data_IF_645621714293
#
_entry.id   IF_645621714293
#
_cell.length_a   1.000
_cell.length_b   1.000
_cell.length_c   1.000
_cell.angle_alpha   90.00
_cell.angle_beta   90.00
_cell.angle_gamma   90.00
#
_symmetry.space_group_name_H-M   'P 1'
#
loop_
_entity.id
_entity.type
_entity.pdbx_description
1 polymer ?
#
# COMPACT_ATOMS: atom_id res chain seq x y z
N UNK A 1 -17.69 3.63 10.47
CA UNK A 1 -16.01 3.13 10.03
C UNK A 1 -16.12 1.74 10.27
N UNK A 2 -15.35 1.03 8.80
CA UNK A 2 -15.69 -0.23 8.66
C UNK A 2 -13.76 -0.33 8.36
N UNK A 3 -13.32 -1.42 8.77
CA UNK A 3 -11.96 -1.73 8.28
C UNK A 3 -11.70 -3.06 7.61
N UNK A 4 -11.30 -2.55 6.45
CA UNK A 4 -10.92 -4.47 5.04
C UNK A 4 -9.55 -3.99 5.33
N UNK A 5 -9.59 -5.38 5.03
CA UNK A 5 -8.44 -6.26 4.30
C UNK A 5 -8.72 -7.41 3.41
N UNK A 6 -7.61 -7.76 2.68
CA UNK A 6 -7.39 -9.22 1.74
C UNK A 6 -6.67 -9.45 1.61
N UNK A 7 -6.10 -10.28 2.53
CA UNK A 7 -5.33 -11.59 2.25
C UNK A 7 -5.41 -12.51 1.62
N UNK A 8 -4.25 -12.97 0.80
CA UNK A 8 -4.67 -14.26 -0.33
C UNK A 8 -4.26 -15.53 0.03
N UNK A 9 -4.91 -16.19 -0.30
CA UNK A 9 -5.05 -17.63 -0.45
C UNK A 9 -4.93 -18.91 -1.63
N UNK A 10 -4.22 -19.73 -1.42
CA UNK A 10 -4.25 -20.92 -2.20
C UNK A 10 -4.86 -21.82 -2.16
N UNK A 11 -5.62 -22.28 -3.12
CA UNK A 11 -6.10 -23.76 -2.89
C UNK A 11 -6.06 -24.61 -4.02
N UNK A 12 -5.83 -25.67 -4.05
CA UNK A 12 -5.34 -26.60 -4.97
C UNK A 12 -4.64 -26.28 -6.25
N UNK A 13 -3.57 -25.25 -5.79
CA UNK A 13 -3.31 -24.57 -7.00
C UNK A 13 -3.88 -23.02 -8.27
N UNK A 14 -5.11 -22.89 -7.48
CA UNK A 14 -5.84 -21.66 -7.69
C UNK A 14 -5.38 -20.67 -6.56
N UNK A 15 -5.69 -19.47 -7.06
CA UNK A 15 -5.93 -18.28 -6.05
C UNK A 15 -7.39 -18.22 -5.89
N UNK A 16 -7.48 -17.30 -4.58
CA UNK A 16 -8.81 -17.28 -3.78
C UNK A 16 -8.43 -15.95 -2.80
N UNK A 17 -8.85 -15.45 -2.38
CA UNK A 17 -9.34 -14.02 -1.37
C UNK A 17 -10.32 -13.96 -0.52
N UNK A 18 -9.73 -13.84 0.79
CA UNK A 18 -10.38 -14.17 2.21
C UNK A 18 -10.46 -12.19 2.30
N UNK A 19 -11.63 -11.88 2.24
CA UNK A 19 -11.89 -10.09 2.87
C UNK A 19 -12.38 -10.66 4.37
N UNK A 20 -11.84 -9.30 5.06
CA UNK A 20 -12.17 -9.26 6.66
C UNK A 20 -12.88 -7.28 6.45
N UNK A 21 -13.71 -7.98 7.10
CA UNK A 21 -14.74 -6.44 7.21
C UNK A 21 -15.02 -6.29 8.17
N UNK A 22 -14.51 -5.43 8.90
CA UNK A 22 -14.28 -5.20 10.58
C UNK A 22 -14.69 -4.19 11.13
N UNK A 23 -16.25 -3.71 12.36
CA UNK A 23 -16.30 -2.37 12.83
C UNK A 23 -15.93 -3.19 14.27
N UNK A 24 -15.99 -2.51 15.54
CA UNK A 24 -15.69 -2.59 16.45
C UNK A 24 -16.29 -3.83 17.38
N UNK A 25 -17.82 -4.40 16.57
CA UNK A 25 -18.65 -5.03 17.32
C UNK A 25 -19.16 -6.21 16.25
N UNK A 26 -19.03 -6.09 14.95
CA UNK A 26 -18.54 -7.25 13.90
C UNK A 26 -17.33 -7.33 12.92
N UNK A 27 -17.35 -8.89 12.54
CA UNK A 27 -16.12 -9.16 11.73
C UNK A 27 -16.85 -10.25 10.99
N UNK A 28 -16.73 -9.67 9.61
CA UNK A 28 -17.47 -10.39 8.42
C UNK A 28 -16.51 -10.92 7.62
N UNK A 29 -16.34 -12.41 7.31
CA UNK A 29 -15.41 -13.13 6.53
C UNK A 29 -16.35 -13.38 4.92
N UNK A 30 -15.32 -12.81 3.99
CA UNK A 30 -15.72 -13.30 2.79
C UNK A 30 -15.10 -14.08 2.07
N UNK A 31 -15.09 -15.22 1.25
CA UNK A 31 -14.06 -15.90 0.20
C UNK A 31 -14.79 -15.57 -1.28
N UNK A 32 -14.00 -14.78 -2.06
CA UNK A 32 -14.30 -15.15 -3.28
C UNK A 32 -13.23 -15.48 -4.45
N UNK A 33 -13.03 -16.02 -5.57
CA UNK A 33 -12.05 -16.37 -6.38
C UNK A 33 -11.91 -14.71 -7.30
N UNK A 34 -12.73 -14.30 -7.07
CA UNK A 34 -12.47 -12.97 -7.83
C UNK A 34 -11.75 -11.74 -6.62
N UNK A 35 -11.42 -10.99 -7.28
CA UNK A 35 -10.51 -9.77 -6.78
C UNK A 35 -10.61 -8.44 -6.91
N UNK A 36 -11.99 -8.37 -7.73
CA UNK A 36 -12.94 -7.10 -8.50
C UNK A 36 -13.38 -6.22 -7.33
N UNK A 37 -13.41 -4.86 -7.48
CA UNK A 37 -14.19 -3.82 -7.21
C UNK A 37 -15.53 -4.23 -6.67
N UNK A 38 -16.34 -5.24 -7.52
CA UNK A 38 -17.75 -5.76 -7.44
C UNK A 38 -17.47 -6.09 -6.21
N UNK A 39 -16.97 -6.95 -5.77
CA UNK A 39 -17.12 -8.23 -4.64
C UNK A 39 -17.01 -6.97 -3.41
N UNK A 40 -16.11 -5.94 -3.35
CA UNK A 40 -16.30 -4.59 -1.81
C UNK A 40 -17.76 -4.18 -2.00
N UNK A 41 -18.41 -3.86 -3.47
CA UNK A 41 -19.62 -3.77 -3.56
C UNK A 41 -20.42 -4.53 -2.88
N UNK A 42 -20.26 -5.92 -2.99
CA UNK A 42 -21.44 -6.74 -3.21
C UNK A 42 -20.95 -7.48 -1.13
N UNK A 43 -19.92 -7.01 -0.78
CA UNK A 43 -19.82 -7.13 0.70
C UNK A 43 -19.84 -6.14 1.74
N UNK A 44 -19.73 -4.66 1.06
CA UNK A 44 -20.14 -3.51 2.20
C UNK A 44 -21.95 -3.27 1.31
N UNK A 45 -22.51 -3.56 0.21
CA UNK A 45 -23.58 -2.61 0.09
C UNK A 45 -23.31 -1.62 -0.16
N UNK A 46 -23.83 -1.13 -1.76
CA UNK A 46 -24.17 -0.43 -2.70
C UNK A 46 -24.72 0.71 -2.26
N UNK A 47 -24.93 1.32 -0.59
CA UNK A 47 -25.05 2.46 -0.06
C UNK A 47 -25.01 2.56 1.17
N UNK A 48 -23.75 1.75 1.08
CA UNK A 48 -22.66 1.95 2.52
C UNK A 48 -21.71 3.41 1.90
N UNK A 49 -22.16 4.74 2.74
CA UNK A 49 -21.55 5.78 3.17
C UNK A 49 -20.66 6.01 3.84
N UNK A 50 -20.29 5.33 5.08
CA UNK A 50 -19.46 5.52 5.82
C UNK A 50 -17.87 5.21 5.73
N UNK A 51 -17.28 6.06 6.62
CA UNK A 51 -15.72 5.53 6.27
C UNK A 51 -15.30 4.23 6.08
N UNK A 52 -14.65 4.32 4.95
CA UNK A 52 -13.76 2.98 4.81
C UNK A 52 -12.40 2.98 4.74
N UNK A 53 -11.63 1.93 5.70
CA UNK A 53 -10.28 1.98 5.59
C UNK A 53 -9.69 0.99 5.46
N UNK A 54 -9.31 0.83 4.30
CA UNK A 54 -8.26 -0.22 3.66
C UNK A 54 -6.95 -0.01 3.43
N UNK A 55 -6.16 -0.89 2.55
CA UNK A 55 -4.98 -1.08 1.81
C UNK A 55 -4.98 0.17 1.07
N UNK A 56 -4.17 0.21 -0.09
CA UNK A 56 -4.10 0.93 -1.25
C UNK A 56 -4.44 0.38 -1.73
N UNK A 57 -4.93 -0.78 -2.51
CA UNK A 57 -5.56 -1.37 -3.03
C UNK A 57 -6.39 -0.66 -3.98
N UNK A 58 -6.61 -0.99 -5.58
CA UNK A 58 -7.49 -0.19 -6.35
C UNK A 58 -8.91 -0.62 -6.42
N UNK A 59 -9.07 -1.99 -5.97
CA UNK A 59 -10.78 -2.65 -5.88
C UNK A 59 -11.09 -1.70 -4.96
N UNK A 60 -10.53 -1.53 -3.69
CA UNK A 60 -11.66 0.06 -2.51
C UNK A 60 -12.23 0.89 -3.37
N UNK A 61 -11.60 1.38 -5.11
CA UNK A 61 -11.91 2.90 -5.18
C UNK A 61 -13.19 3.14 -5.69
N UNK A 62 -13.74 1.78 -5.67
CA UNK A 62 -15.77 1.94 -6.02
C UNK A 62 -16.04 2.51 -4.99
N UNK A 63 -15.85 2.46 -3.91
CA UNK A 63 -16.31 2.85 -2.43
C UNK A 63 -16.53 4.09 -2.72
N UNK A 64 -17.91 5.45 -3.03
CA UNK A 64 -17.81 6.14 -2.77
C UNK A 64 -18.33 7.29 -1.74
N UNK A 65 -17.89 6.41 -0.73
CA UNK A 65 -17.91 7.09 0.65
C UNK A 65 -16.93 7.58 0.75
N UNK A 66 -16.35 8.14 2.27
CA UNK A 66 -15.40 8.72 2.91
C UNK A 66 -14.46 7.00 2.96
N UNK A 67 -13.10 7.67 2.68
CA UNK A 67 -11.81 6.52 2.69
C UNK A 67 -10.73 7.11 3.25
N UNK A 68 -10.17 6.36 3.75
CA UNK A 68 -8.89 6.50 4.66
C UNK A 68 -8.00 5.16 4.12
N UNK A 69 -6.64 5.46 3.75
CA UNK A 69 -5.74 4.26 3.66
C UNK A 69 -5.23 3.97 4.91
N UNK A 70 -5.18 2.56 4.91
CA UNK A 70 -4.64 1.79 6.11
C UNK A 70 -3.00 2.45 6.20
N UNK A 71 -2.72 3.56 7.59
CA UNK A 71 -1.21 3.89 7.44
C UNK A 71 -0.25 2.25 7.79
N UNK A 72 -0.62 1.73 8.35
CA UNK A 72 -0.03 0.33 8.27
C UNK A 72 0.79 0.02 7.15
N UNK A 73 -0.09 -0.53 5.91
CA UNK A 73 -0.12 -0.75 4.92
C UNK A 73 1.08 0.52 4.61
N UNK A 74 0.45 1.51 4.08
CA UNK A 74 1.39 2.77 3.70
C UNK A 74 2.53 1.99 4.17
N UNK A 75 3.16 2.45 5.67
CA UNK A 75 4.09 2.37 6.05
C UNK A 75 4.74 0.97 5.46
N UNK A 76 4.30 -0.05 5.80
CA UNK A 76 4.79 -0.78 4.59
C UNK A 76 5.56 -0.67 3.63
N UNK A 77 4.40 -0.52 2.66
CA UNK A 77 4.84 -0.12 1.02
C UNK A 77 6.02 0.80 1.31
N UNK A 78 6.17 1.52 2.07
CA UNK A 78 7.56 2.94 2.37
C UNK A 78 8.68 2.45 2.72
N UNK A 79 8.12 1.17 3.18
CA UNK A 79 9.61 0.59 3.79
C UNK A 79 10.02 -0.25 3.02
N UNK A 80 9.50 -1.09 2.53
CA UNK A 80 9.84 -2.12 0.79
C UNK A 80 10.07 -0.78 -0.18
N UNK A 81 9.61 0.08 -0.39
CA UNK A 81 9.91 1.42 -1.31
C UNK A 81 11.43 1.55 -0.79
N UNK A 82 12.01 1.85 0.26
CA UNK A 82 13.17 2.10 1.12
C UNK A 82 14.55 0.84 0.53
N UNK A 83 14.06 -0.22 0.96
CA UNK A 83 14.54 -1.74 1.01
C UNK A 83 15.02 -1.24 -0.73
N UNK A 84 13.99 -1.70 -1.50
CA UNK A 84 14.43 -1.93 -3.16
C UNK A 84 15.23 -0.31 -3.20
N UNK A 85 15.11 0.93 -2.77
CA UNK A 85 16.26 2.08 -3.24
C UNK A 85 16.98 2.60 -1.97
N UNK A 86 17.87 1.70 -1.70
CA UNK A 86 18.89 1.79 -0.99
C UNK A 86 19.44 3.51 -1.03
N UNK A 87 19.87 3.56 -1.72
CA UNK A 87 20.53 4.74 -2.29
C UNK A 87 19.91 6.21 -2.39
N UNK A 88 18.65 5.76 -2.35
CA UNK A 88 17.97 6.99 -2.53
C UNK A 88 17.59 7.87 -1.53
N UNK A 89 18.49 8.82 -1.22
CA UNK A 89 18.74 10.03 -0.26
C UNK A 89 17.06 10.74 0.00
N UNK A 90 16.56 11.21 -0.95
CA UNK A 90 15.33 11.74 -1.05
C UNK A 90 14.61 10.86 -0.62
N UNK A 91 14.01 9.49 -1.25
CA UNK A 91 13.08 8.82 -0.70
C UNK A 91 13.53 8.89 0.81
N UNK A 92 14.65 8.38 1.30
CA UNK A 92 14.68 8.08 2.34
C UNK A 92 14.64 9.49 3.10
N UNK A 93 14.77 10.38 3.53
CA UNK A 93 14.29 11.68 3.85
C UNK A 93 12.75 11.79 4.18
N UNK A 94 11.89 11.48 3.19
CA UNK A 94 10.55 11.72 2.66
C UNK A 94 9.95 10.47 3.73
N UNK A 95 10.57 9.73 3.75
CA UNK A 95 10.12 8.40 3.78
C UNK A 95 9.79 8.79 6.07
N UNK A 96 11.32 9.56 6.28
CA UNK A 96 11.63 9.78 7.56
C UNK A 96 10.45 10.86 8.14
N UNK A 97 10.05 11.97 7.20
CA UNK A 97 8.72 12.90 7.16
C UNK A 97 7.34 12.55 7.48
N UNK A 98 7.46 11.07 6.56
CA UNK A 98 5.55 10.28 6.81
C UNK A 98 5.68 9.62 7.97
N UNK A 99 6.58 8.92 8.68
CA UNK A 99 6.88 8.35 10.00
C UNK A 99 5.80 9.00 10.98
N UNK A 100 6.37 10.21 11.67
CA UNK A 100 5.45 11.22 12.76
C UNK A 100 4.17 11.53 12.32
N UNK A 101 3.96 11.45 11.59
CA UNK A 101 2.34 12.14 10.85
C UNK A 101 1.22 10.22 11.26
N UNK A 102 2.27 9.18 10.48
CA UNK A 102 1.50 8.11 10.91
C UNK A 102 1.62 7.71 12.38
N UNK A 103 2.39 7.74 13.25
CA UNK A 103 3.10 7.26 14.52
C UNK A 103 1.91 8.22 16.15
N UNK A 104 1.55 9.41 15.39
CA UNK A 104 0.25 10.52 15.64
C UNK A 104 -0.73 9.37 16.16
N UNK A 105 -1.36 8.91 14.79
CA UNK A 105 -2.83 7.96 14.61
C UNK A 105 -2.77 7.00 14.72
N UNK A 106 -1.67 5.82 14.87
CA UNK A 106 -1.36 4.64 14.80
C UNK A 106 -1.57 4.11 16.19
N UNK A 107 -0.59 5.09 17.34
CA UNK A 107 -0.16 4.45 18.26
C UNK A 107 1.38 4.07 18.39
N UNK A 108 2.09 4.08 19.38
CA UNK A 108 3.32 3.74 19.91
C UNK A 108 4.16 2.34 18.94
N UNK A 109 3.43 1.55 19.33
CA UNK A 109 3.78 0.33 18.92
C UNK A 109 4.17 0.19 17.83
N UNK A 110 3.35 0.64 16.14
CA UNK A 110 3.66 0.49 15.23
C UNK A 110 5.43 1.29 14.55
N UNK A 111 5.37 2.48 15.11
CA UNK A 111 6.05 3.09 14.73
C UNK A 111 7.79 2.94 15.15
N UNK A 112 8.08 2.18 16.43
CA UNK A 112 8.97 2.28 16.85
C UNK A 112 9.79 1.18 16.54
N UNK A 113 9.21 -0.20 15.92
CA UNK A 113 9.58 -1.31 15.11
C UNK A 113 10.43 -0.97 13.92
N UNK A 114 10.29 0.39 13.17
CA UNK A 114 10.48 0.54 12.12
C UNK A 114 11.60 1.15 12.25
N UNK A 115 11.83 2.38 13.44
CA UNK A 115 12.68 3.21 13.24
C UNK A 115 14.23 2.37 13.65
N UNK A 116 13.85 1.16 14.16
CA UNK A 116 15.63 0.60 14.77
C UNK A 116 15.98 -0.37 13.06
N UNK A 117 14.94 -0.44 12.31
CA UNK A 117 15.55 -1.10 10.75
C UNK A 117 15.78 -0.39 9.98
N UNK A 118 15.48 0.81 9.71
CA UNK A 118 15.58 1.87 8.64
C UNK A 118 16.77 2.56 9.01
N UNK A 119 17.13 2.83 10.24
CA UNK A 119 18.76 3.76 10.51
C UNK A 119 20.21 2.99 10.17
N UNK A 120 19.94 1.42 9.90
CA UNK A 120 21.03 0.75 9.83
C UNK A 120 21.39 0.95 8.34
N UNK A 121 20.54 0.91 7.05
CA UNK A 121 20.57 1.00 6.17
C UNK A 121 20.73 2.00 5.06
N UNK A 122 19.77 2.96 5.33
CA UNK A 122 19.85 3.87 4.07
C UNK A 122 20.65 4.90 4.04
N UNK A 123 21.65 5.17 5.40
CA UNK A 123 22.47 6.13 5.78
C UNK A 123 24.10 5.98 5.46
N UNK A 124 24.36 4.99 4.72
CA UNK A 124 25.41 4.24 4.15
C UNK A 124 25.86 5.14 2.65
N UNK A 125 26.87 6.29 2.56
CA UNK A 125 27.85 6.66 2.04
C UNK A 125 27.36 6.68 0.12
N UNK A 126 27.62 7.49 0.01
CA UNK A 126 27.94 7.87 -0.93
C UNK A 126 27.88 9.99 -2.22
N UNK A 127 28.70 10.20 -2.20
CA UNK A 127 29.03 11.97 -3.04
C UNK A 127 27.94 12.40 -4.17
N UNK A 128 27.46 13.67 -3.43
CA UNK A 128 26.94 14.32 -4.59
C UNK A 128 26.53 14.24 -6.37
N UNK A 129 27.61 13.02 -7.09
CA UNK A 129 28.27 13.35 -8.35
C UNK A 129 27.89 11.85 -9.23
N UNK A 130 27.06 11.82 -9.54
CA UNK A 130 26.97 10.19 -10.34
C UNK A 130 25.88 10.40 -10.92
N UNK A 131 25.53 10.21 -12.75
CA UNK A 131 25.22 10.86 -13.60
C UNK A 131 24.62 10.01 -14.47
N UNK A 132 25.00 8.46 -14.01
CA UNK A 132 25.04 7.14 -14.84
C UNK A 132 24.06 5.96 -14.18
N UNK A 133 23.34 6.03 -14.39
CA UNK A 133 22.23 5.08 -13.96
C UNK A 133 20.41 5.38 -14.52
N UNK A 134 20.66 4.18 -15.57
CA UNK A 134 19.56 3.94 -16.54
C UNK A 134 18.72 2.92 -16.68
N UNK A 135 17.80 3.05 -15.57
CA UNK A 135 16.39 1.99 -15.52
C UNK A 135 14.98 2.07 -15.27
N UNK A 136 14.27 2.44 -15.92
CA UNK A 136 12.58 1.61 -16.24
C UNK A 136 12.24 2.68 -15.63
N UNK A 137 12.01 3.35 -14.33
CA UNK A 137 11.35 3.49 -13.36
C UNK A 137 10.89 5.42 -13.09
N UNK A 138 11.20 6.10 -14.35
CA UNK A 138 10.69 7.26 -15.00
C UNK A 138 9.24 7.21 -14.60
N UNK A 139 8.39 6.23 -14.63
CA UNK A 139 7.19 6.62 -14.87
C UNK A 139 5.69 6.76 -13.65
N UNK A 140 6.25 7.44 -12.51
CA UNK A 140 5.60 8.31 -11.82
C UNK A 140 5.90 9.49 -11.66
N UNK A 141 6.65 10.14 -12.53
CA UNK A 141 7.00 11.63 -12.44
C UNK A 141 6.51 12.30 -13.37
N UNK A 142 5.72 13.79 -13.50
CA UNK A 142 5.04 14.66 -14.72
C UNK A 142 6.50 15.01 -15.50
N UNK A 143 6.87 14.63 -16.87
CA UNK A 143 6.64 15.20 -17.80
C UNK A 143 7.82 15.22 -18.83
N UNK A 144 7.37 14.13 -20.16
CA UNK A 144 7.50 14.37 -21.17
C UNK A 144 7.82 12.78 -21.68
N UNK A 145 6.41 12.62 -22.40
CA UNK A 145 6.33 11.55 -23.74
C UNK A 145 6.91 10.57 -23.90
N UNK A 146 6.00 9.60 -23.80
CA UNK A 146 5.73 7.97 -24.38
C UNK A 146 6.56 7.31 -25.21
N UNK A 147 7.14 6.59 -25.13
CA UNK A 147 6.42 4.93 -25.44
C UNK A 147 5.96 4.05 -24.08
N UNK A 148 4.29 3.37 -24.67
CA UNK A 148 3.54 2.26 -23.42
C UNK A 148 4.63 1.47 -22.75
N UNK A 149 4.03 0.47 -21.97
CA UNK A 149 4.48 -0.66 -21.73
C UNK A 149 5.02 -0.81 -20.44
N UNK A 150 4.91 -1.64 -19.67
CA UNK A 150 5.14 -2.10 -18.02
C UNK A 150 5.28 -1.16 -16.87
N UNK A 151 3.74 -1.08 -16.38
CA UNK A 151 3.71 -0.76 -14.78
C UNK A 151 3.74 -2.40 -14.59
N UNK A 152 3.98 -2.87 -13.07
CA UNK A 152 3.62 -4.00 -13.00
C UNK A 152 2.21 -4.01 -12.89
N UNK A 153 1.32 -5.24 -14.02
CA UNK A 153 0.18 -5.64 -14.26
C UNK A 153 0.39 -7.00 -13.24
N UNK A 154 -0.26 -6.53 -11.72
CA UNK A 154 -1.27 -7.63 -10.77
C UNK A 154 -2.65 -7.37 -11.18
N UNK A 155 -3.58 -6.80 -12.28
CA UNK A 155 -4.55 -7.40 -13.14
C UNK A 155 -4.95 -7.79 -13.98
N UNK A 156 -4.26 -9.38 -14.12
CA UNK A 156 -4.82 -10.41 -14.38
C UNK A 156 -5.58 -11.43 -14.36
N UNK A 157 -7.07 -11.28 -14.90
CA UNK A 157 -8.51 -11.97 -14.66
C UNK A 157 -9.13 -11.74 -13.29
#
# INVERSE_FOLDING_TARGET
>A
MVHADEPGWREKGGNGWHRTVSTPGVRHFHYDRSRAGAVVEAVLGTDYRGTLVSDCYSAYNIHVGSHQRCWVHLLHDIHDLCVAHPEDSDLAVWAQAVHPAAAQLTGPLIAQRWLRECSRRCCGAHSLRDRSCRTKLCRLWPARRRPADKLRHQDEL
#
